data_IF_229114234115
#
_entry.id   IF_229114234115
#
_cell.length_a   1.000
_cell.length_b   1.000
_cell.length_c   1.000
_cell.angle_alpha   90.00
_cell.angle_beta   90.00
_cell.angle_gamma   90.00
#
_symmetry.space_group_name_H-M   'P 1'
#
loop_
_entity.id
_entity.type
_entity.pdbx_description
1 polymer ?
#
# COMPACT_ATOMS: atom_id res chain seq x y z
N UNK A 1 6.06 22.06 5.56
CA UNK A 1 5.23 20.85 6.94
C UNK A 1 3.80 19.84 6.21
N UNK A 2 3.04 20.50 5.56
CA UNK A 2 1.61 20.03 5.25
C UNK A 2 1.65 18.92 3.86
N UNK A 3 2.68 18.74 3.34
CA UNK A 3 3.35 17.65 2.13
C UNK A 3 3.56 16.60 3.08
N UNK A 4 4.20 17.09 4.00
CA UNK A 4 5.51 15.60 4.29
C UNK A 4 4.00 14.81 5.55
N UNK A 5 2.75 15.18 6.11
CA UNK A 5 2.02 14.57 6.55
C UNK A 5 1.18 13.73 5.39
N UNK A 6 0.63 14.43 4.65
CA UNK A 6 -0.05 14.15 3.39
C UNK A 6 0.97 13.02 2.71
N UNK A 7 2.04 13.13 2.34
CA UNK A 7 2.85 11.73 2.27
C UNK A 7 3.15 10.60 3.14
N UNK A 8 3.15 10.94 4.40
CA UNK A 8 2.66 10.01 5.09
C UNK A 8 1.46 9.08 4.88
N UNK A 9 0.28 9.65 5.35
CA UNK A 9 -1.00 9.38 4.94
C UNK A 9 -1.01 8.73 3.53
N UNK A 10 -0.50 8.81 2.21
CA UNK A 10 -0.18 7.80 1.69
C UNK A 10 0.24 7.00 1.82
N UNK A 11 1.41 6.42 2.16
CA UNK A 11 2.16 5.52 2.94
C UNK A 11 1.56 4.82 3.33
N UNK A 12 1.22 5.15 4.78
CA UNK A 12 0.09 4.50 5.31
C UNK A 12 -1.13 3.29 4.59
N UNK A 13 -1.84 4.28 3.41
CA UNK A 13 -2.87 4.04 2.51
C UNK A 13 -2.39 3.00 1.99
N UNK A 14 -1.29 2.93 1.02
CA UNK A 14 -0.36 1.90 0.47
C UNK A 14 -0.49 0.55 1.50
N UNK A 15 0.18 0.98 3.05
CA UNK A 15 0.41 -0.25 4.01
C UNK A 15 -1.30 -0.92 3.58
N UNK A 16 -2.09 -0.19 4.07
CA UNK A 16 -3.26 -1.38 4.19
C UNK A 16 -3.98 -1.60 2.74
N UNK A 17 -3.71 -0.96 1.99
CA UNK A 17 -3.90 -1.81 0.43
C UNK A 17 -3.26 -2.79 0.33
N UNK A 18 -1.84 -3.03 0.43
CA UNK A 18 -0.88 -3.78 0.68
C UNK A 18 -1.40 -4.87 1.46
N UNK A 19 -1.62 -4.89 2.73
CA UNK A 19 -2.22 -5.81 3.88
C UNK A 19 -3.61 -6.13 3.39
N UNK A 20 -4.75 -5.29 2.79
CA UNK A 20 -6.43 -6.15 2.64
C UNK A 20 -5.91 -7.28 1.87
N UNK A 21 -5.27 -7.10 0.39
CA UNK A 21 -5.09 -8.38 -0.36
C UNK A 21 -4.40 -9.81 0.23
N UNK A 22 -3.68 -9.87 1.22
CA UNK A 22 -3.04 -10.93 2.27
C UNK A 22 -4.79 -11.32 3.10
N UNK A 23 -5.09 -10.04 3.88
CA UNK A 23 -5.97 -10.39 4.81
C UNK A 23 -7.11 -11.21 4.10
N UNK A 24 -7.31 -10.52 2.86
CA UNK A 24 -8.80 -11.01 2.10
C UNK A 24 -8.44 -12.42 1.37
N UNK A 25 -7.07 -12.88 0.89
CA UNK A 25 -6.40 -13.90 0.22
C UNK A 25 -6.86 -15.53 1.83
N UNK A 26 -6.37 -14.98 3.01
CA UNK A 26 -6.22 -15.32 4.09
C UNK A 26 -7.63 -15.74 4.56
N UNK A 27 -8.86 -14.49 4.33
CA UNK A 27 -10.28 -15.25 4.57
C UNK A 27 -11.03 -16.18 3.81
N UNK A 28 -10.56 -15.88 2.42
CA UNK A 28 -10.76 -17.35 1.86
C UNK A 28 -10.59 -18.04 1.68
N UNK A 29 -9.18 -18.25 2.19
CA UNK A 29 -8.47 -19.69 2.24
C UNK A 29 -9.03 -20.59 3.47
N UNK A 30 -9.99 -19.77 4.71
CA UNK A 30 -10.35 -20.39 5.69
C UNK A 30 -11.79 -21.10 5.26
N UNK A 31 -12.46 -20.65 4.09
CA UNK A 31 -13.37 -21.27 3.56
C UNK A 31 -13.14 -22.71 3.02
N UNK A 32 -11.69 -23.21 2.46
CA UNK A 32 -11.78 -24.19 1.65
C UNK A 32 -11.44 -25.51 3.02
N UNK A 33 -11.90 -26.85 2.82
CA UNK A 33 -11.20 -27.80 3.61
C UNK A 33 -10.24 -28.65 3.91
N UNK A 34 -10.06 -28.46 2.07
CA UNK A 34 -8.73 -29.35 1.66
C UNK A 34 -8.04 -28.83 0.90
N UNK A 35 -6.25 -28.38 1.66
CA UNK A 35 -5.61 -28.32 0.56
C UNK A 35 -5.19 -26.79 0.54
N UNK A 36 -4.20 -26.43 1.10
CA UNK A 36 -3.16 -24.55 1.08
C UNK A 36 -3.12 -24.22 0.09
N UNK A 37 -4.36 -23.72 -0.65
CA UNK A 37 -4.35 -23.22 -1.99
C UNK A 37 -4.57 -21.82 -1.51
N UNK A 38 -3.78 -20.88 -0.86
CA UNK A 38 -3.52 -20.06 -0.51
C UNK A 38 -2.70 -18.64 -1.76
N UNK A 39 -1.69 -19.22 -2.70
CA UNK A 39 -1.45 -18.82 -4.03
C UNK A 39 -2.36 -19.01 -5.25
N UNK A 40 -3.50 -19.70 -4.86
CA UNK A 40 -4.62 -19.55 -6.12
C UNK A 40 -5.71 -18.45 -5.41
N UNK A 41 -5.80 -18.20 -4.41
CA UNK A 41 -6.88 -17.00 -3.78
C UNK A 41 -6.20 -15.68 -3.65
N UNK A 42 -4.84 -16.14 -3.70
CA UNK A 42 -3.92 -14.44 -4.38
C UNK A 42 -3.86 -13.90 -5.46
N UNK A 43 -3.92 -15.06 -6.55
CA UNK A 43 -3.98 -14.87 -8.08
C UNK A 43 -5.77 -14.46 -8.44
N UNK A 44 -6.20 -14.92 -7.27
CA UNK A 44 -8.01 -14.58 -7.74
C UNK A 44 -8.20 -13.58 -7.34
N UNK A 45 -7.66 -12.82 -6.80
CA UNK A 45 -7.58 -11.57 -6.13
C UNK A 45 -7.41 -10.66 -6.98
N UNK A 46 -6.10 -10.95 -7.82
CA UNK A 46 -5.85 -10.06 -8.97
C UNK A 46 -4.27 -9.19 -8.40
N UNK A 47 -4.17 -8.76 -9.47
CA UNK A 47 -2.72 -8.30 -9.34
C UNK A 47 -2.50 -6.30 -8.91
N UNK A 48 -4.39 -6.29 -9.48
CA UNK A 48 -4.90 -4.83 -8.94
C UNK A 48 -4.40 -4.04 -8.06
N UNK A 49 -4.60 -4.66 -6.99
CA UNK A 49 -4.73 -4.04 -5.60
C UNK A 49 -3.45 -3.65 -5.23
N UNK A 50 -2.04 -4.87 -5.46
CA UNK A 50 -0.73 -4.98 -5.22
C UNK A 50 -0.21 -3.68 -6.45
N UNK A 51 -0.50 -3.66 -7.55
CA UNK A 51 -0.28 -2.64 -8.79
C UNK A 51 -0.42 -1.05 -8.15
N UNK A 52 -2.28 -0.91 -7.71
CA UNK A 52 -2.33 0.14 -6.99
C UNK A 52 -1.35 0.28 -5.38
N UNK A 53 -1.84 -0.05 -4.66
CA UNK A 53 -0.95 -0.16 -3.06
C UNK A 53 1.21 0.50 -3.46
N UNK A 54 1.69 -0.41 -4.93
CA UNK A 54 3.23 0.25 -5.32
C UNK A 54 2.76 1.73 -6.03
N UNK A 55 1.72 1.98 -6.39
CA UNK A 55 1.49 3.74 -7.08
C UNK A 55 1.61 4.23 -6.20
N UNK A 56 0.38 4.15 -5.54
CA UNK A 56 0.44 5.02 -3.81
C UNK A 56 1.33 5.23 -3.14
N UNK A 57 2.34 4.08 -2.98
CA UNK A 57 3.81 4.08 -1.92
C UNK A 57 4.85 5.05 -2.71
N UNK A 58 4.58 5.18 -4.33
CA UNK A 58 5.92 5.78 -4.98
C UNK A 58 5.32 7.58 -4.47
N UNK A 59 3.87 7.48 -4.60
CA UNK A 59 3.28 9.03 -4.80
C UNK A 59 3.60 9.57 -3.68
N UNK A 60 2.98 8.71 -2.19
CA UNK A 60 4.01 8.78 -0.72
C UNK A 60 5.23 9.42 -0.77
N UNK A 61 6.09 8.77 -0.72
CA UNK A 61 7.02 8.82 -1.12
C UNK A 61 7.57 10.39 -2.03
N UNK A 62 7.37 10.46 -2.59
CA UNK A 62 7.60 11.86 -3.12
C UNK A 62 7.18 13.20 -2.70
N UNK A 63 6.01 13.42 -2.03
CA UNK A 63 5.24 13.88 -1.36
C UNK A 63 6.72 14.53 -0.39
N UNK A 64 7.05 13.38 0.35
CA UNK A 64 7.32 13.13 1.59
C UNK A 64 9.06 14.26 0.47
N UNK A 65 9.92 13.53 -0.43
CA UNK A 65 10.74 13.91 -0.70
C UNK A 65 11.16 15.16 -0.96
N UNK A 66 9.51 16.37 -1.69
CA UNK A 66 9.20 17.49 -2.57
C UNK A 66 9.21 18.19 -0.65
N UNK A 67 8.30 17.73 0.35
CA UNK A 67 8.00 18.28 1.57
C UNK A 67 9.61 18.84 1.96
N UNK A 68 10.86 17.46 2.55
CA UNK A 68 11.84 17.78 2.83
C UNK A 68 12.94 18.47 2.11
N UNK A 69 12.61 18.72 0.74
CA UNK A 69 13.41 19.81 0.44
C UNK A 69 12.84 20.96 0.19
N UNK A 70 11.33 21.41 0.20
CA UNK A 70 11.09 22.76 1.23
C UNK A 70 11.79 23.37 2.29
N UNK A 71 11.57 22.47 3.17
CA UNK A 71 12.08 22.59 4.48
C UNK A 71 13.46 23.18 4.49
N UNK A 72 14.00 22.11 3.61
CA UNK A 72 15.72 21.98 3.59
C UNK A 72 15.94 23.36 2.93
N UNK A 73 15.19 23.64 1.86
CA UNK A 73 15.46 24.95 0.82
C UNK A 73 15.31 26.31 1.98
N UNK A 74 14.54 26.48 3.63
CA UNK A 74 14.30 27.09 4.19
C UNK A 74 13.27 27.84 3.08
N UNK A 75 12.10 27.90 2.64
CA UNK A 75 11.05 27.85 2.59
C UNK A 75 9.85 27.62 3.40
N UNK A 76 9.68 29.07 4.73
CA UNK A 76 8.94 28.63 5.77
C UNK A 76 7.20 28.88 5.36
#
# INVERSE_FOLDING_TARGET
MYRILTGAIFCLISSILFATRYIAAAILNTRVEVGSNFPYFLELLGSELQIASVITLLIGIGYIVLGEIEVKKGMK
#
